data_IF_354088178309
#
_entry.id   IF_354088178309
#
_cell.length_a   1.000
_cell.length_b   1.000
_cell.length_c   1.000
_cell.angle_alpha   90.00
_cell.angle_beta   90.00
_cell.angle_gamma   90.00
#
_symmetry.space_group_name_H-M   'P 1'
#
loop_
_entity.id
_entity.type
_entity.pdbx_description
1 polymer ?
#
# COMPACT_ATOMS: atom_id res chain seq x y z
N UNK A 1 -5.65 25.12 22.08
CA UNK A 1 -5.16 23.99 20.92
C UNK A 1 -5.90 24.53 20.04
N UNK A 2 -5.27 25.76 19.26
CA UNK A 2 -5.05 25.16 18.00
C UNK A 2 -5.40 23.74 17.23
N UNK A 3 -6.57 23.14 16.69
CA UNK A 3 -6.55 21.75 16.56
C UNK A 3 -5.74 21.30 15.37
N UNK A 4 -4.66 20.63 14.92
CA UNK A 4 -3.96 20.50 13.58
C UNK A 4 -4.86 19.74 12.87
N UNK A 5 -5.13 20.33 11.62
CA UNK A 5 -6.23 19.84 10.85
C UNK A 5 -5.52 18.93 10.09
N UNK A 6 -7.12 18.42 9.93
CA UNK A 6 -6.91 16.48 9.44
C UNK A 6 -6.36 16.62 8.03
N UNK A 7 -5.39 15.56 7.64
CA UNK A 7 -4.82 15.64 6.67
C UNK A 7 -5.32 14.18 6.12
N UNK A 8 -5.10 14.19 4.73
CA UNK A 8 -5.40 12.55 3.61
C UNK A 8 -4.11 12.38 3.20
N UNK A 9 -3.47 10.85 3.28
CA UNK A 9 -2.60 10.43 2.70
C UNK A 9 -2.87 9.23 1.45
N UNK A 10 -2.56 9.85 0.71
CA UNK A 10 -3.15 8.32 -0.25
C UNK A 10 -2.32 7.50 -0.91
N UNK A 11 -2.49 6.20 -0.90
CA UNK A 11 -1.05 5.43 -0.80
C UNK A 11 -1.34 4.53 -2.63
N UNK A 12 -0.96 4.25 -2.99
CA UNK A 12 -1.01 3.76 -4.42
C UNK A 12 -0.94 2.28 -4.47
N UNK A 13 -1.60 1.20 -5.65
CA UNK A 13 -1.66 -0.04 -5.37
C UNK A 13 0.14 -0.42 -6.03
N UNK A 14 0.44 -1.85 -6.06
CA UNK A 14 1.52 -2.63 -6.52
C UNK A 14 1.75 -2.02 -8.10
N UNK A 15 2.78 -2.12 -8.60
CA UNK A 15 3.43 -1.49 -10.27
C UNK A 15 2.45 -0.52 -10.44
N UNK A 16 1.69 0.58 -9.60
CA UNK A 16 1.29 1.89 -9.64
C UNK A 16 1.82 2.99 -9.45
N UNK A 17 1.98 4.06 -9.50
CA UNK A 17 1.94 5.31 -8.81
C UNK A 17 1.22 6.29 -8.39
N UNK A 18 1.97 7.63 -7.92
CA UNK A 18 0.88 8.39 -7.29
C UNK A 18 0.19 9.22 -8.27
N UNK A 19 -0.02 9.23 -9.19
CA UNK A 19 -0.34 9.72 -10.00
C UNK A 19 -1.92 8.87 -11.26
N UNK A 20 -2.42 8.01 -10.88
CA UNK A 20 -2.91 7.52 -10.82
C UNK A 20 -4.40 8.07 -10.84
N UNK A 21 -5.62 7.61 -11.74
CA UNK A 21 -6.69 8.49 -11.68
C UNK A 21 -7.15 8.36 -10.37
N UNK A 22 -7.46 7.49 -9.47
CA UNK A 22 -8.03 7.90 -8.09
C UNK A 22 -6.92 9.11 -7.18
N UNK A 23 -5.95 8.50 -6.98
CA UNK A 23 -5.11 9.58 -6.44
C UNK A 23 -5.25 11.00 -6.88
N UNK A 24 -5.27 11.65 -8.41
CA UNK A 24 -6.05 12.37 -8.34
C UNK A 24 -7.36 13.25 -8.49
N UNK A 25 -8.03 12.05 -8.58
CA UNK A 25 -9.69 12.38 -8.27
C UNK A 25 -9.65 13.01 -6.51
N UNK A 26 -8.79 12.03 -5.28
CA UNK A 26 -8.86 12.39 -4.15
C UNK A 26 -7.89 13.52 -3.66
N UNK A 27 -6.56 13.97 -4.56
CA UNK A 27 -6.21 15.64 -4.68
C UNK A 27 -7.18 16.54 -4.96
N UNK A 28 -7.97 16.41 -5.87
CA UNK A 28 -9.02 17.25 -6.26
C UNK A 28 -10.12 17.97 -5.14
N UNK A 29 -10.38 16.71 -4.85
CA UNK A 29 -11.26 16.70 -3.42
C UNK A 29 -10.82 17.34 -2.24
N UNK A 30 -9.55 16.86 -1.46
CA UNK A 30 -9.03 17.39 -0.66
C UNK A 30 -8.26 19.10 -1.20
N UNK A 31 -8.10 19.80 -2.75
CA UNK A 31 -8.03 20.98 -2.66
C UNK A 31 -9.49 21.95 -2.86
N UNK A 32 -10.76 21.14 -3.18
CA UNK A 32 -11.48 22.06 -2.93
C UNK A 32 -12.44 22.19 -1.81
N UNK A 33 -11.83 20.70 -0.56
CA UNK A 33 -12.45 21.38 0.57
C UNK A 33 -11.09 22.03 1.65
N UNK A 34 -9.90 22.27 1.01
CA UNK A 34 -9.07 23.04 1.69
C UNK A 34 -8.10 22.04 3.06
N UNK A 35 -8.14 20.52 2.37
CA UNK A 35 -7.84 19.37 3.04
C UNK A 35 -6.29 19.59 3.47
N UNK A 36 -5.36 19.21 4.08
CA UNK A 36 -4.12 18.43 3.94
C UNK A 36 -4.13 16.94 3.14
N UNK A 37 -2.99 17.38 2.27
CA UNK A 37 -3.16 16.20 1.37
C UNK A 37 -2.00 16.10 0.83
N UNK A 38 -0.64 14.69 1.18
CA UNK A 38 -0.10 13.92 0.38
C UNK A 38 -0.39 12.81 -0.33
N UNK A 39 0.35 12.62 -1.64
CA UNK A 39 0.27 11.46 -2.33
C UNK A 39 1.94 11.08 -2.67
N UNK A 40 2.48 10.04 -2.76
CA UNK A 40 4.00 9.66 -2.76
C UNK A 40 4.22 8.31 -3.60
N UNK A 41 5.27 8.50 -4.44
CA UNK A 41 5.27 6.70 -4.82
C UNK A 41 6.48 6.20 -3.74
N UNK A 42 6.00 4.68 -3.73
CA UNK A 42 6.99 4.22 -2.81
C UNK A 42 8.05 4.00 -3.85
N UNK A 43 8.99 3.73 -2.72
CA UNK A 43 10.37 3.08 -3.30
C UNK A 43 10.35 1.59 -4.38
N UNK A 44 10.92 2.30 -5.72
CA UNK A 44 10.68 1.10 -7.20
C UNK A 44 9.79 1.55 -7.51
N UNK A 45 8.73 2.54 -7.53
CA UNK A 45 7.56 2.78 -7.62
C UNK A 45 7.54 4.31 -8.79
N UNK A 46 6.81 4.77 -9.84
CA UNK A 46 6.92 5.84 -10.26
C UNK A 46 8.51 6.47 -10.67
N UNK A 47 8.58 7.46 -9.74
CA UNK A 47 9.94 8.75 -9.80
C UNK A 47 10.53 8.18 -9.02
N UNK A 48 9.82 7.57 -8.06
CA UNK A 48 10.74 7.20 -6.91
C UNK A 48 12.18 5.94 -6.76
N UNK A 49 13.23 6.20 -6.22
CA UNK A 49 14.38 5.62 -6.56
C UNK A 49 14.49 4.37 -6.02
N UNK A 50 15.41 3.52 -7.21
CA UNK A 50 15.19 2.24 -7.27
C UNK A 50 14.64 1.33 -8.42
N UNK A 51 14.77 -0.06 -8.22
CA UNK A 51 14.10 -1.08 -8.80
C UNK A 51 13.42 -1.44 -8.12
N UNK A 52 12.01 -1.86 -8.80
CA UNK A 52 10.56 -2.69 -8.10
C UNK A 52 11.32 -4.10 -7.17
N UNK A 53 12.04 -4.61 -7.82
CA UNK A 53 12.31 -6.02 -7.44
C UNK A 53 13.17 -5.72 -5.93
N UNK A 54 13.71 -4.58 -5.92
CA UNK A 54 15.04 -4.63 -4.85
C UNK A 54 14.12 -4.23 -3.59
N UNK A 55 12.45 -3.73 -3.52
CA UNK A 55 11.77 -3.66 -2.70
C UNK A 55 10.82 -4.64 -2.08
N UNK A 56 10.77 -4.41 -0.60
CA UNK A 56 9.09 -5.39 -0.49
C UNK A 56 8.14 -4.38 0.68
N UNK A 57 7.03 -5.17 0.52
CA UNK A 57 6.08 -5.18 1.83
C UNK A 57 7.01 -4.00 3.01
N UNK A 58 7.87 -4.47 3.44
CA UNK A 58 8.47 -4.01 5.08
C UNK A 58 8.82 -2.54 4.28
N UNK A 59 9.73 -2.24 3.48
CA UNK A 59 10.41 -1.21 2.62
C UNK A 59 9.18 0.05 2.45
N UNK A 60 7.95 -0.96 1.56
CA UNK A 60 6.98 0.29 1.47
C UNK A 60 6.19 0.49 2.56
N UNK A 61 6.53 -0.09 3.52
CA UNK A 61 5.48 0.00 4.94
C UNK A 61 6.23 1.19 5.76
N UNK A 62 7.92 1.44 5.21
CA UNK A 62 8.30 1.96 5.86
C UNK A 62 8.31 3.37 5.57
N UNK A 63 8.30 3.49 4.04
CA UNK A 63 8.14 4.66 3.49
C UNK A 63 6.52 5.23 3.53
N UNK A 64 5.76 4.50 3.67
CA UNK A 64 4.31 5.20 4.40
C UNK A 64 4.64 5.72 5.82
N UNK A 65 5.56 5.34 7.03
CA UNK A 65 5.53 5.87 7.80
C UNK A 65 6.51 6.55 7.88
N UNK A 66 7.32 7.12 7.19
CA UNK A 66 8.24 8.20 7.50
C UNK A 66 7.44 8.97 6.71
N UNK A 67 6.61 9.08 5.60
CA UNK A 67 5.45 10.47 5.48
C UNK A 67 4.85 10.66 6.94
N UNK A 68 4.41 9.82 7.22
CA UNK A 68 3.29 10.36 8.48
C UNK A 68 4.09 10.94 9.47
N UNK A 69 5.42 10.43 10.02
CA UNK A 69 6.23 10.85 10.77
C UNK A 69 7.11 12.02 10.51
N UNK A 70 7.86 12.24 9.33
CA UNK A 70 8.60 13.34 9.34
C UNK A 70 7.77 14.13 8.14
N UNK A 71 6.54 13.67 7.31
CA UNK A 71 6.22 15.13 6.35
C UNK A 71 4.74 15.45 6.52
N UNK A 72 4.19 14.23 7.58
CA UNK A 72 2.55 14.85 7.55
C UNK A 72 2.95 15.69 9.36
N UNK A 73 1.46 16.47 9.76
CA UNK A 73 1.94 17.07 11.10
C UNK A 73 -0.14 16.70 11.71
N UNK A 74 -0.15 16.30 12.79
CA UNK A 74 -1.70 16.36 13.01
C UNK A 74 -2.10 14.53 13.07
N UNK A 75 -3.73 14.93 13.08
CA UNK A 75 -4.09 13.69 12.53
C UNK A 75 -4.32 13.37 11.09
N UNK A 76 -4.50 12.00 10.58
CA UNK A 76 -4.72 11.81 8.90
C UNK A 76 -5.58 10.99 8.88
N UNK A 77 -6.31 10.88 7.58
CA UNK A 77 -6.41 9.29 7.21
C UNK A 77 -6.09 8.86 6.14
N UNK A 78 -5.88 7.44 6.29
CA UNK A 78 -5.53 6.93 4.95
C UNK A 78 -6.16 6.76 3.83
N UNK A 79 -6.06 6.77 2.87
CA UNK A 79 -6.62 6.19 1.67
C UNK A 79 -5.71 4.84 1.14
N UNK A 80 -5.94 3.72 0.89
CA UNK A 80 -5.01 3.16 0.28
C UNK A 80 -5.90 2.12 -1.20
N UNK A 81 -5.13 2.15 -1.78
CA UNK A 81 -5.78 1.25 -2.98
C UNK A 81 -4.81 -0.13 -3.11
N UNK A 82 -5.43 -0.94 -3.22
CA UNK A 82 -5.24 -2.78 -3.58
C UNK A 82 -3.76 -2.85 -2.33
N UNK A 83 -2.86 -3.27 -2.84
CA UNK A 83 -1.48 -2.86 -1.85
C UNK A 83 -1.13 -1.98 -1.50
N UNK A 84 -1.68 -1.15 -1.17
CA UNK A 84 -1.95 0.00 -0.26
C UNK A 84 -2.82 0.32 0.69
N UNK A 85 -3.65 -0.34 0.48
CA UNK A 85 -4.95 -0.88 1.34
C UNK A 85 -4.56 -2.20 2.81
N UNK A 86 -3.24 -2.73 2.17
CA UNK A 86 -2.26 -3.54 3.03
C UNK A 86 -1.67 -2.60 3.81
N UNK A 87 -0.60 -1.64 2.94
CA UNK A 87 -0.16 -1.08 3.90
C UNK A 87 -0.73 0.40 4.88
N UNK A 88 -2.14 0.69 4.55
CA UNK A 88 -2.49 1.99 5.43
C UNK A 88 -2.85 1.22 6.97
N UNK A 89 -3.17 -0.25 6.63
CA UNK A 89 -3.62 -0.99 7.64
C UNK A 89 -2.35 -1.62 9.16
N UNK A 90 -1.19 -1.91 7.55
CA UNK A 90 0.59 -1.89 9.03
C UNK A 90 0.33 -0.58 9.40
N UNK A 91 0.35 0.60 8.57
CA UNK A 91 0.52 1.64 9.19
C UNK A 91 -0.42 2.05 10.50
N UNK A 92 -1.56 1.62 10.01
CA UNK A 92 -2.77 1.88 11.49
C UNK A 92 -2.39 1.16 12.45
N UNK A 93 -1.99 0.39 12.37
CA UNK A 93 -1.46 -0.62 13.45
C UNK A 93 -0.07 -0.05 13.78
N UNK A 94 0.59 0.66 13.19
CA UNK A 94 2.16 1.08 13.87
C UNK A 94 1.73 2.61 14.44
N UNK A 95 1.12 3.35 13.96
CA UNK A 95 0.65 4.48 14.50
C UNK A 95 -0.72 5.20 14.92
N UNK A 96 -1.11 3.92 15.86
CA UNK A 96 -2.68 3.91 15.83
C UNK A 96 -3.12 5.67 16.68
N UNK A 97 -2.40 5.85 17.10
CA UNK A 97 -2.25 7.63 17.55
C UNK A 97 -2.90 8.32 16.51
N UNK A 98 -2.11 8.22 15.44
CA UNK A 98 -1.93 9.46 14.38
C UNK A 98 -3.25 9.57 13.14
N UNK A 99 -3.62 8.07 13.47
CA UNK A 99 -4.40 7.43 12.10
C UNK A 99 -5.97 7.77 12.67
N UNK A 100 -7.06 8.66 12.18
CA UNK A 100 -8.36 8.32 12.61
C UNK A 100 -9.30 8.14 11.70
N UNK A 101 -8.60 7.50 10.83
CA UNK A 101 -10.11 6.98 9.89
C UNK A 101 -8.96 6.48 8.42
N UNK A 102 -9.59 5.11 8.03
CA UNK A 102 -8.79 4.34 6.57
C UNK A 102 -10.26 4.75 5.98
N UNK A 103 -9.75 4.39 4.16
CA UNK A 103 -10.67 4.12 3.22
C UNK A 103 -9.91 3.25 2.48
N UNK A 104 -10.73 2.00 2.03
CA UNK A 104 -9.58 1.22 1.29
C UNK A 104 -10.66 1.19 0.14
N UNK A 105 -9.46 1.25 -1.26
CA UNK A 105 -10.32 1.14 -2.87
C UNK A 105 -9.82 -0.14 -3.06
N UNK A 106 -10.83 -1.23 -3.29
CA UNK A 106 -10.35 -2.67 -3.63
C UNK A 106 -8.83 -2.88 -2.82
N UNK A 107 -9.04 -2.79 -1.62
CA UNK A 107 -7.99 -3.50 -0.58
C UNK A 107 -7.63 -4.52 -0.79
N UNK A 108 -6.40 -5.18 -0.81
CA UNK A 108 -5.48 -6.54 -1.01
C UNK A 108 -4.74 -6.74 0.09
N UNK A 109 -5.25 -7.09 1.69
CA UNK A 109 -4.38 -7.18 2.71
C UNK A 109 -3.73 -8.27 2.50
N UNK A 110 -2.61 -8.78 2.68
CA UNK A 110 -2.02 -9.94 2.77
C UNK A 110 -2.20 -11.22 1.32
N UNK A 111 -2.41 -10.18 -0.07
CA UNK A 111 -2.38 -10.61 -1.48
C UNK A 111 -1.02 -11.58 -1.77
N UNK A 112 0.25 -11.38 -1.47
CA UNK A 112 1.46 -12.10 -0.98
C UNK A 112 1.18 -13.78 -1.59
N UNK A 113 0.60 -14.46 -0.56
CA UNK A 113 -0.07 -15.71 -0.30
C UNK A 113 -1.02 -15.91 -1.44
N UNK A 114 -2.11 -15.21 -1.73
CA UNK A 114 -2.83 -15.81 -3.07
C UNK A 114 -1.73 -15.46 -4.47
N UNK A 115 -1.31 -14.56 -4.20
CA UNK A 115 0.17 -14.01 -5.76
C UNK A 115 0.74 -15.43 -5.52
N UNK A 116 1.18 -15.72 -4.65
CA UNK A 116 2.33 -16.80 -4.69
C UNK A 116 1.77 -18.42 -5.39
N UNK A 117 0.25 -18.63 -4.95
CA UNK A 117 -0.15 -19.85 -4.66
C UNK A 117 -0.50 -19.85 -6.72
N UNK A 118 -1.21 -18.89 -6.96
CA UNK A 118 -1.38 -18.09 -8.52
C UNK A 118 -0.11 -18.16 -9.37
N UNK A 119 1.20 -18.32 -8.85
CA UNK A 119 1.94 -18.56 -10.02
C UNK A 119 2.35 -19.94 -10.43
N UNK A 120 2.70 -19.77 -11.64
CA UNK A 120 2.47 -21.24 -12.37
C UNK A 120 4.19 -21.95 -11.58
N UNK A 121 4.23 -23.16 -11.99
CA UNK A 121 5.75 -24.46 -11.81
C UNK A 121 6.61 -23.43 -12.21
N UNK A 122 7.04 -22.96 -13.76
CA UNK A 122 8.25 -22.54 -13.62
C UNK A 122 8.23 -21.41 -12.91
N UNK A 123 7.24 -20.10 -13.17
CA UNK A 123 7.26 -19.01 -12.37
C UNK A 123 8.16 -19.75 -10.37
N UNK A 124 7.31 -20.53 -9.93
CA UNK A 124 7.59 -21.11 -8.54
C UNK A 124 9.28 -21.75 -8.49
N UNK A 125 9.79 -22.42 -9.50
CA UNK A 125 11.00 -23.05 -10.03
C UNK A 125 11.82 -21.86 -9.67
N UNK A 126 11.61 -20.57 -10.57
CA UNK A 126 12.92 -19.87 -10.67
C UNK A 126 12.98 -19.36 -9.56
N UNK A 127 11.73 -18.92 -8.43
CA UNK A 127 11.96 -18.38 -7.38
C UNK A 127 12.47 -18.84 -6.20
N UNK A 128 12.34 -20.24 -6.65
CA UNK A 128 13.42 -21.35 -5.08
C UNK A 128 14.43 -21.44 -5.92
N UNK A 129 15.37 -21.17 -7.26
CA UNK A 129 16.77 -21.89 -7.78
C UNK A 129 17.35 -20.45 -7.96
N UNK A 130 16.76 -19.82 -8.19
CA UNK A 130 17.22 -18.43 -8.48
C UNK A 130 16.54 -16.93 -7.80
N UNK A 131 15.89 -16.96 -6.97
CA UNK A 131 15.84 -15.90 -6.14
C UNK A 131 14.63 -15.21 -6.68
N UNK A 132 14.34 -14.96 -8.08
CA UNK A 132 13.57 -13.95 -8.57
C UNK A 132 13.05 -14.70 -10.50
N UNK A 133 11.92 -14.28 -10.32
CA UNK A 133 10.50 -14.88 -11.55
C UNK A 133 10.31 -13.42 -12.17
N UNK A 134 10.30 -13.32 -13.79
CA UNK A 134 9.16 -11.94 -14.15
C UNK A 134 8.04 -12.80 -14.17
N UNK A 135 6.94 -12.22 -13.95
CA UNK A 135 5.34 -12.35 -13.34
C UNK A 135 4.76 -11.22 -14.73
N UNK A 136 3.49 -11.49 -15.74
CA UNK A 136 3.27 -11.04 -16.00
C UNK A 136 1.68 -11.01 -15.49
N UNK A 137 1.04 -9.94 -15.68
CA UNK A 137 -0.46 -9.89 -15.12
C UNK A 137 -0.97 -8.75 -15.49
N UNK A 138 -2.33 -8.66 -16.71
CA UNK A 138 -2.89 -7.64 -16.98
C UNK A 138 -2.26 -6.57 -17.47
N UNK A 139 -1.51 -7.13 -18.76
CA UNK A 139 -0.53 -6.59 -19.47
C UNK A 139 0.55 -5.88 -18.85
N UNK A 140 1.16 -6.24 -17.84
CA UNK A 140 2.09 -5.82 -17.39
C UNK A 140 2.88 -7.04 -16.61
N UNK A 141 3.96 -6.47 -16.96
CA UNK A 141 5.84 -7.57 -16.25
C UNK A 141 5.88 -6.67 -15.39
N UNK A 142 6.57 -7.66 -14.23
CA UNK A 142 7.55 -6.65 -13.30
C UNK A 142 8.00 -8.57 -12.84
N UNK A 143 9.28 -7.88 -11.67
CA UNK A 143 9.92 -9.06 -11.17
C UNK A 143 9.42 -9.30 -9.86
N UNK A 144 9.04 -10.69 -9.31
CA UNK A 144 9.10 -11.20 -8.38
C UNK A 144 10.03 -11.90 -7.31
N UNK A 145 10.32 -10.87 -6.05
CA UNK A 145 11.34 -12.00 -5.63
C UNK A 145 10.78 -12.74 -4.22
N UNK A 146 11.86 -14.26 -4.11
CA UNK A 146 11.88 -14.98 -2.84
C UNK A 146 11.67 -13.92 -1.35
N UNK A 147 12.76 -12.46 -1.52
CA UNK A 147 12.55 -11.72 -0.34
C UNK A 147 11.20 -11.17 -0.43
N UNK A 148 10.55 -10.92 -1.88
CA UNK A 148 9.13 -10.38 -1.52
C UNK A 148 8.13 -10.90 -0.61
N UNK A 149 7.66 -12.34 -0.99
CA UNK A 149 7.10 -12.97 -0.50
C UNK A 149 7.41 -13.80 0.81
N UNK A 150 8.76 -13.74 1.34
CA UNK A 150 9.33 -13.69 3.04
C UNK A 150 8.80 -12.74 3.76
N UNK A 151 8.78 -11.27 3.29
CA UNK A 151 8.53 -10.18 3.65
C UNK A 151 6.97 -10.23 3.77
N UNK A 152 6.35 -10.66 2.78
CA UNK A 152 5.25 -10.22 2.46
C UNK A 152 4.11 -11.35 3.77
N UNK A 153 4.76 -12.83 4.01
CA UNK A 153 4.53 -13.43 5.03
C UNK A 153 4.69 -12.88 6.15
N UNK A 154 5.78 -12.23 6.34
CA UNK A 154 5.67 -11.54 8.04
C UNK A 154 5.36 -10.49 8.06
N UNK A 155 4.70 -9.88 7.11
CA UNK A 155 3.30 -8.66 6.94
C UNK A 155 2.30 -8.90 7.38
N UNK A 156 1.88 -10.37 7.07
CA UNK A 156 0.43 -10.60 6.97
C UNK A 156 -0.06 -10.07 8.68
N UNK A 157 -1.61 -9.96 8.34
CA UNK A 157 -2.41 -8.63 9.20
C UNK A 157 -3.00 -9.29 9.53
N UNK A 158 -4.05 -10.55 8.51
CA UNK A 158 -5.55 -11.10 8.58
C UNK A 158 -5.43 -12.78 9.24
N UNK A 159 -3.90 -12.82 9.89
CA UNK A 159 -3.77 -13.95 10.68
C UNK A 159 -4.89 -14.02 12.03
N UNK A 160 -5.32 -13.05 12.21
CA UNK A 160 -6.13 -12.56 13.59
C UNK A 160 -7.04 -11.86 13.02
N UNK A 161 -8.38 -11.32 13.53
CA UNK A 161 -9.20 -10.09 13.23
C UNK A 161 -8.40 -8.66 12.88
N UNK A 162 -8.27 -7.86 12.44
CA UNK A 162 -7.78 -6.63 12.09
C UNK A 162 -8.95 -5.71 13.16
N UNK A 163 -8.18 -5.43 14.19
CA UNK A 163 -8.96 -4.64 15.33
C UNK A 163 -8.58 -2.97 15.59
N UNK A 164 -9.54 -2.32 14.77
CA UNK A 164 -8.90 -0.71 14.23
C UNK A 164 -10.51 -0.50 15.12
N UNK A 165 -10.51 0.34 16.11
CA UNK A 165 -11.52 1.43 16.65
C UNK A 165 -12.35 2.38 16.01
N UNK A 166 -11.41 3.24 15.20
CA UNK A 166 -12.30 4.47 14.03
C UNK A 166 -12.79 3.80 13.14
N UNK A 167 -13.34 4.73 12.53
CA UNK A 167 -14.08 4.61 11.40
C UNK A 167 -13.43 4.12 10.13
N UNK A 168 -13.73 3.03 9.47
CA UNK A 168 -13.15 2.62 8.17
C UNK A 168 -14.13 2.20 7.12
N UNK A 169 -13.96 2.55 6.35
CA UNK A 169 -14.45 2.38 5.00
C UNK A 169 -14.20 1.13 3.93
N UNK A 170 -14.30 0.30 3.22
CA UNK A 170 -14.04 -0.71 2.19
C UNK A 170 -14.83 0.09 0.86
N UNK A 171 -14.28 0.20 -0.46
CA UNK A 171 -15.18 -0.18 -1.36
C UNK A 171 -14.35 -1.14 -2.24
N UNK A 172 -15.22 -1.93 -2.82
CA UNK A 172 -14.86 -2.53 -3.85
C UNK A 172 -15.64 -2.85 -4.90
N UNK A 173 -15.47 -3.45 -6.05
CA UNK A 173 -16.32 -3.80 -7.10
C UNK A 173 -16.43 -4.93 -6.95
N UNK A 174 -18.38 -5.35 -7.55
CA UNK A 174 -18.58 -6.75 -7.24
C UNK A 174 -17.79 -8.07 -8.08
N UNK A 175 -17.31 -7.14 -9.29
CA UNK A 175 -16.57 -7.93 -10.59
C UNK A 175 -15.22 -7.78 -10.13
N UNK A 176 -14.28 -7.04 -8.78
CA UNK A 176 -13.24 -6.96 -8.71
C UNK A 176 -12.36 -8.28 -7.99
#
# INVERSE_FOLDING_TARGET
>A
LKGRRLGIIFIHGLNSDMNGGKALAVERYARKNKLNFVRFDCRGHGKSEGKFEDFTISDWKKDLLDIIDNVTKGPQILIGSSMGGWLMMLAAKARSQRIKGLIGLAAAPDFGKELYKALNKKNKKEILTKGITKYTSYGFSYYLTKKFFIEAEKNRILKKPFRFSKPMVLIHGLKD
#
